data_IF_703132197567
#
_entry.id   IF_703132197567
#
_cell.length_a   1.000
_cell.length_b   1.000
_cell.length_c   1.000
_cell.angle_alpha   90.00
_cell.angle_beta   90.00
_cell.angle_gamma   90.00
#
_symmetry.space_group_name_H-M   'P 1'
#
loop_
_entity.id
_entity.type
_entity.pdbx_description
1 polymer ?
#
# COMPACT_ATOMS: atom_id res chain seq x y z
N UNK A 1 -13.73 -14.47 -26.64
CA UNK A 1 -14.39 -12.94 -25.63
C UNK A 1 -14.12 -12.74 -24.35
N UNK A 2 -14.33 -11.77 -23.68
CA UNK A 2 -14.10 -11.01 -22.35
C UNK A 2 -15.00 -11.54 -21.68
N UNK A 3 -15.25 -11.73 -20.51
CA UNK A 3 -16.15 -11.63 -19.44
C UNK A 3 -16.55 -10.30 -19.13
N UNK A 4 -17.67 -10.15 -18.31
CA UNK A 4 -17.94 -8.59 -17.78
C UNK A 4 -17.22 -8.50 -16.97
N UNK A 5 -16.62 -9.04 -16.08
CA UNK A 5 -15.31 -8.73 -15.10
C UNK A 5 -13.98 -8.15 -16.20
N UNK A 6 -13.77 -9.00 -17.43
CA UNK A 6 -12.34 -8.57 -17.82
C UNK A 6 -12.77 -7.53 -18.54
N UNK A 7 -14.12 -7.19 -18.96
CA UNK A 7 -14.46 -5.67 -19.82
C UNK A 7 -14.13 -4.42 -18.57
N UNK A 8 -14.90 -4.63 -17.53
CA UNK A 8 -14.62 -3.83 -16.57
C UNK A 8 -13.10 -3.59 -15.97
N UNK A 9 -12.14 -4.30 -16.03
CA UNK A 9 -10.97 -4.55 -15.41
C UNK A 9 -10.62 -3.54 -16.83
N UNK A 10 -10.39 -3.15 -18.08
CA UNK A 10 -9.97 -2.90 -18.98
C UNK A 10 -10.36 -1.12 -19.10
N UNK A 11 -11.68 -1.29 -18.80
CA UNK A 11 -12.52 0.14 -19.25
C UNK A 11 -11.58 0.94 -18.22
N UNK A 12 -11.54 0.66 -16.44
CA UNK A 12 -10.80 1.25 -15.16
C UNK A 12 -9.16 1.06 -15.62
N UNK A 13 -8.53 0.27 -16.03
CA UNK A 13 -7.48 0.69 -16.21
C UNK A 13 -7.15 1.68 -17.50
N UNK A 14 -7.96 1.94 -18.50
CA UNK A 14 -7.76 3.19 -19.23
C UNK A 14 -7.55 4.43 -18.40
N UNK A 15 -8.43 4.51 -17.17
CA UNK A 15 -9.29 5.26 -16.51
C UNK A 15 -7.85 5.97 -15.39
N UNK A 16 -7.35 4.99 -14.64
CA UNK A 16 -7.25 5.05 -12.96
C UNK A 16 -6.07 4.22 -12.58
N UNK A 17 -6.04 2.65 -13.15
CA UNK A 17 -4.95 1.93 -12.88
C UNK A 17 -3.80 1.67 -13.62
N UNK A 18 -3.20 1.35 -12.13
CA UNK A 18 -1.57 1.49 -13.08
C UNK A 18 -0.71 0.45 -12.53
N UNK A 19 0.35 0.41 -12.93
CA UNK A 19 0.98 -1.06 -12.98
C UNK A 19 1.93 -0.89 -11.68
N UNK A 20 2.23 -1.51 -10.61
CA UNK A 20 3.42 -1.61 -9.54
C UNK A 20 4.09 -2.60 -9.53
N UNK A 21 5.11 -2.63 -8.49
CA UNK A 21 5.94 -3.68 -7.93
C UNK A 21 5.41 -4.65 -6.84
N UNK A 22 5.78 -5.75 -6.41
CA UNK A 22 4.68 -6.49 -5.27
C UNK A 22 5.92 -7.68 -4.80
N UNK A 23 5.84 -7.26 -4.04
CA UNK A 23 6.61 -8.80 -2.78
C UNK A 23 5.48 -9.79 -2.18
N UNK A 24 5.25 -10.77 -2.37
CA UNK A 24 4.27 -11.50 -1.60
C UNK A 24 4.73 -11.65 -0.24
N UNK A 25 3.51 -11.42 0.69
CA UNK A 25 3.65 -11.70 2.00
C UNK A 25 3.25 -13.16 2.30
N UNK A 26 3.29 -13.38 3.85
CA UNK A 26 3.62 -14.64 4.58
C UNK A 26 1.96 -15.16 4.12
N UNK A 27 0.77 -14.40 3.92
CA UNK A 27 -0.44 -14.96 4.27
C UNK A 27 -1.01 -14.23 2.91
N UNK A 28 -1.48 -14.99 2.14
CA UNK A 28 -1.91 -14.72 0.96
C UNK A 28 -3.68 -14.44 1.07
N UNK A 29 -4.40 -15.10 1.98
CA UNK A 29 -5.64 -14.86 2.56
C UNK A 29 -6.01 -13.46 3.26
N UNK A 30 -4.88 -12.78 3.81
CA UNK A 30 -5.19 -11.75 4.55
C UNK A 30 -5.35 -10.32 3.67
N UNK A 31 -6.23 -9.37 3.94
CA UNK A 31 -6.26 -7.93 3.20
C UNK A 31 -5.59 -7.04 3.37
N UNK A 32 -4.31 -7.20 4.99
CA UNK A 32 -3.50 -6.25 4.81
C UNK A 32 -2.54 -6.17 3.88
N UNK A 33 -2.37 -4.93 3.16
CA UNK A 33 -0.96 -4.70 2.60
C UNK A 33 -0.09 -3.78 3.45
N UNK A 34 1.01 -3.64 2.67
CA UNK A 34 2.35 -2.60 2.96
C UNK A 34 2.34 -1.98 1.89
N UNK A 35 2.12 -0.62 1.55
CA UNK A 35 2.51 0.41 0.36
C UNK A 35 3.86 1.43 1.01
N UNK A 36 4.66 1.64 0.00
CA UNK A 36 5.57 2.73 -0.03
C UNK A 36 5.27 3.28 -1.18
N UNK A 37 6.44 4.62 -1.73
CA UNK A 37 6.60 5.29 -2.90
C UNK A 37 7.84 4.46 -3.39
N UNK A 38 8.53 4.25 -2.82
CA UNK A 38 9.46 3.51 -3.01
C UNK A 38 9.99 2.13 -2.90
N UNK A 39 10.60 1.47 -4.28
CA UNK A 39 10.99 -0.32 -4.18
C UNK A 39 11.63 -1.20 -3.40
N UNK A 40 12.83 0.17 -2.52
CA UNK A 40 13.58 -0.23 -1.90
C UNK A 40 12.88 -0.41 -0.71
N UNK A 41 12.22 0.81 0.07
CA UNK A 41 11.36 0.50 1.49
C UNK A 41 10.13 -0.95 1.35
N UNK A 42 10.08 -0.93 0.05
CA UNK A 42 9.16 -2.42 0.67
C UNK A 42 10.01 -3.77 0.43
N UNK A 43 10.78 -3.65 -0.38
CA UNK A 43 12.27 -4.83 0.21
C UNK A 43 12.66 -4.70 1.03
N UNK A 44 12.97 -3.56 1.43
CA UNK A 44 13.50 -3.73 3.16
C UNK A 44 12.66 -4.04 4.10
N UNK A 45 11.39 -3.21 4.21
CA UNK A 45 10.22 -3.58 5.13
C UNK A 45 10.20 -5.48 5.13
N UNK A 46 10.16 -5.78 3.91
CA UNK A 46 10.15 -7.22 3.32
C UNK A 46 10.97 -8.23 4.48
N UNK A 47 12.12 -7.81 4.54
CA UNK A 47 13.54 -8.61 5.28
C UNK A 47 13.44 -8.27 6.73
N UNK A 48 12.83 -6.64 6.97
CA UNK A 48 13.57 -6.29 8.44
C UNK A 48 12.26 -6.37 9.08
N UNK A 49 11.52 -6.48 8.63
CA UNK A 49 9.92 -6.72 9.55
C UNK A 49 9.71 -5.48 10.39
N UNK A 50 10.10 -4.23 10.30
CA UNK A 50 10.23 -3.27 11.51
C UNK A 50 8.55 -3.03 11.71
N UNK A 51 7.57 -2.83 11.31
CA UNK A 51 6.20 -2.65 11.40
C UNK A 51 5.44 -3.59 12.35
N UNK A 52 6.20 -5.30 11.96
CA UNK A 52 5.84 -6.68 12.57
C UNK A 52 4.51 -6.79 12.31
N UNK A 53 4.20 -6.50 10.47
CA UNK A 53 3.31 -6.83 9.85
C UNK A 53 3.41 -8.23 8.56
N UNK A 54 4.64 -8.63 8.43
CA UNK A 54 4.96 -9.22 7.51
C UNK A 54 4.14 -10.88 7.94
N UNK A 55 4.02 -11.51 9.02
CA UNK A 55 3.23 -12.61 9.00
C UNK A 55 1.82 -13.03 8.78
N UNK A 56 1.52 -11.43 8.62
CA UNK A 56 -0.09 -10.91 8.50
C UNK A 56 -0.42 -10.55 7.25
N UNK A 57 0.57 -10.19 6.66
CA UNK A 57 0.55 -9.26 5.15
C UNK A 57 -0.23 -10.15 3.96
N UNK A 58 -0.63 -9.51 3.05
CA UNK A 58 -0.65 -10.42 1.57
C UNK A 58 0.32 -10.29 0.49
N UNK A 59 0.47 -8.53 0.96
CA UNK A 59 1.80 -8.17 -0.06
C UNK A 59 2.71 -7.07 0.37
N UNK A 60 3.05 -6.73 0.13
CA UNK A 60 3.98 -5.27 -0.28
C UNK A 60 3.80 -4.92 -1.41
N UNK A 61 3.39 -3.50 -2.16
CA UNK A 61 3.41 -3.12 -3.28
C UNK A 61 3.78 -1.48 -3.55
N UNK A 62 4.30 -1.27 -4.25
CA UNK A 62 5.30 0.26 -4.64
C UNK A 62 4.80 0.94 -6.47
N UNK A 63 4.27 1.66 -5.95
CA UNK A 63 3.95 2.31 -7.58
C UNK A 63 5.11 3.48 -7.83
N UNK A 64 6.09 3.24 -7.42
CA UNK A 64 7.49 4.27 -7.20
C UNK A 64 6.59 6.10 -7.79
N UNK A 65 6.11 6.17 -7.18
CA UNK A 65 5.22 7.58 -6.69
C UNK A 65 4.29 7.40 -5.58
N UNK A 66 3.85 8.89 -5.25
CA UNK A 66 2.75 8.94 -4.07
C UNK A 66 1.42 8.56 -4.61
N UNK A 67 1.44 8.10 -5.70
CA UNK A 67 0.04 7.66 -6.07
C UNK A 67 -0.76 6.59 -5.60
N UNK A 68 -1.19 6.87 -4.13
CA UNK A 68 -1.51 5.91 -2.96
C UNK A 68 -3.14 5.46 -3.48
N UNK A 69 -3.76 6.39 -4.12
CA UNK A 69 -5.33 5.93 -4.35
C UNK A 69 -5.60 4.89 -5.94
N UNK A 70 -4.40 5.28 -6.64
CA UNK A 70 -4.67 4.38 -7.83
C UNK A 70 -3.91 3.27 -7.53
N UNK A 71 -2.78 3.29 -6.62
CA UNK A 71 -2.03 1.90 -6.23
C UNK A 71 -3.38 1.33 -5.50
N UNK A 72 -3.90 1.65 -4.59
CA UNK A 72 -4.92 1.01 -3.78
C UNK A 72 -5.95 0.36 -4.36
N UNK A 73 -6.27 1.01 -5.51
CA UNK A 73 -7.42 0.65 -6.47
C UNK A 73 -7.07 -0.55 -7.36
N UNK A 74 -6.09 -0.45 -7.80
CA UNK A 74 -5.25 -1.24 -8.86
C UNK A 74 -5.03 -2.75 -7.43
N UNK A 75 -4.69 -2.51 -6.66
CA UNK A 75 -4.58 -3.85 -5.58
C UNK A 75 -6.22 -4.34 -5.76
N UNK A 76 -6.72 -3.58 -5.09
CA UNK A 76 -8.02 -4.58 -5.26
C UNK A 76 -8.82 -5.20 -5.94
N UNK A 77 -8.61 -4.55 -7.09
CA UNK A 77 -9.17 -4.89 -8.74
C UNK A 77 -8.22 -6.16 -9.00
N UNK A 78 -6.53 -5.91 -9.16
CA UNK A 78 -5.69 -7.13 -9.25
C UNK A 78 -6.09 -8.39 -8.23
N UNK A 79 -5.98 -7.83 -6.70
CA UNK A 79 -6.15 -9.28 -6.27
C UNK A 79 -7.68 -10.13 -5.88
N UNK A 80 -8.76 -8.59 -6.92
CA UNK A 80 -10.36 -9.51 -6.59
C UNK A 80 -10.48 -9.29 -4.75
N UNK A 81 -10.33 -8.46 -4.04
CA UNK A 81 -10.75 -8.17 -2.78
C UNK A 81 -11.48 -6.77 -2.64
N UNK A 82 -12.09 -6.80 -1.89
CA UNK A 82 -13.45 -6.19 -1.88
C UNK A 82 -12.30 -5.10 -0.98
N UNK A 83 -12.04 -5.22 0.20
CA UNK A 83 -11.12 -3.98 1.12
C UNK A 83 -10.22 -4.04 1.55
N UNK A 84 -9.59 -3.46 1.64
CA UNK A 84 -8.30 -3.54 2.08
C UNK A 84 -7.40 -3.24 3.45
N UNK A 85 -6.83 -3.33 4.24
CA UNK A 85 -6.40 -2.83 5.47
C UNK A 85 -4.79 -2.24 5.09
N UNK A 86 -4.92 -0.87 5.16
CA UNK A 86 -3.73 -0.05 4.06
C UNK A 86 -2.56 0.10 5.55
N UNK A 87 -1.35 -0.04 5.20
CA UNK A 87 -0.49 0.50 5.92
C UNK A 87 0.71 1.36 4.93
N UNK A 88 0.79 2.06 5.69
CA UNK A 88 1.67 3.08 4.14
C UNK A 88 3.36 3.23 5.02
N UNK A 89 4.13 2.68 4.54
CA UNK A 89 5.92 3.31 5.15
C UNK A 89 5.58 4.77 4.17
N UNK A 90 5.67 5.98 4.79
CA UNK A 90 5.72 7.58 4.36
C UNK A 90 6.61 7.92 4.56
N UNK A 91 7.34 9.17 3.13
CA UNK A 91 8.39 9.74 3.72
C UNK A 91 8.23 10.78 5.01
N UNK A 92 8.96 11.35 5.61
CA UNK A 92 8.98 12.28 6.54
C UNK A 92 8.25 13.48 6.28
N UNK A 93 8.66 13.78 4.45
CA UNK A 93 7.82 15.29 4.54
C UNK A 93 6.55 15.01 3.34
N UNK A 94 5.60 13.95 3.94
CA UNK A 94 4.43 13.97 3.66
C UNK A 94 3.69 14.41 4.90
N UNK A 95 3.10 15.16 4.83
CA UNK A 95 1.78 15.04 5.85
C UNK A 95 0.35 14.14 6.22
N UNK A 96 0.12 14.14 7.79
CA UNK A 96 -0.85 13.42 7.62
C UNK A 96 -2.43 13.79 7.27
N UNK A 97 -2.10 14.37 6.63
CA UNK A 97 -3.63 15.05 6.16
C UNK A 97 -3.88 14.75 4.70
N UNK A 98 -2.40 14.25 4.33
CA UNK A 98 -2.67 13.80 2.63
C UNK A 98 -3.10 12.10 2.78
N UNK A 99 -2.73 11.46 3.44
CA UNK A 99 -3.66 10.38 3.44
C UNK A 99 -4.87 10.33 4.64
N UNK A 100 -5.25 11.28 5.47
CA UNK A 100 -6.45 11.33 5.59
C UNK A 100 -7.53 11.92 4.48
N UNK A 101 -7.22 12.48 3.29
CA UNK A 101 -7.76 12.72 2.16
C UNK A 101 -8.04 11.19 1.37
N UNK A 102 -6.88 10.33 1.39
CA UNK A 102 -7.35 9.10 1.01
C UNK A 102 -8.19 8.58 1.36
N UNK A 103 -8.21 8.10 2.84
CA UNK A 103 -9.01 7.28 3.53
C UNK A 103 -10.69 7.73 3.20
N UNK A 104 -10.57 9.21 3.51
CA UNK A 104 -12.00 10.22 3.28
C UNK A 104 -12.50 9.42 1.69
N UNK A 105 -11.56 9.76 0.48
CA UNK A 105 -12.48 9.10 -0.35
C UNK A 105 -12.54 8.29 -1.13
N UNK A 106 -11.95 7.38 -0.02
CA UNK A 106 -11.76 5.61 -0.54
C UNK A 106 -12.41 4.37 0.27
N UNK A 107 -13.11 5.58 1.46
CA UNK A 107 -13.73 4.19 2.21
C UNK A 107 -14.52 3.25 1.67
N UNK A 108 -14.91 3.06 0.88
CA UNK A 108 -15.32 1.74 0.24
C UNK A 108 -14.29 0.65 -0.21
N UNK A 109 -13.28 1.02 -0.17
CA UNK A 109 -12.36 -0.17 -0.58
C UNK A 109 -11.61 -0.09 0.50
N UNK A 110 -10.98 0.64 1.73
CA UNK A 110 -10.02 1.10 2.79
C UNK A 110 -10.94 0.51 3.69
N UNK A 111 -10.51 -0.64 4.77
CA UNK A 111 -11.06 -0.93 5.88
C UNK A 111 -10.45 -0.44 6.71
N UNK A 112 -9.13 -0.33 6.51
CA UNK A 112 -8.39 0.60 7.34
C UNK A 112 -6.78 1.19 7.17
N UNK A 113 -6.86 2.05 7.50
CA UNK A 113 -5.28 2.60 7.47
C UNK A 113 -4.53 3.31 8.21
N UNK A 114 -2.99 3.31 8.34
CA UNK A 114 -1.88 3.16 9.15
C UNK A 114 -0.84 4.07 8.30
N UNK A 115 -0.57 4.82 8.96
CA UNK A 115 0.91 5.57 8.44
C UNK A 115 2.00 5.38 9.33
N UNK A 116 3.21 4.88 8.58
CA UNK A 116 4.18 4.21 9.51
C UNK A 116 5.12 5.97 8.94
N UNK A 117 5.90 6.70 10.23
CA UNK A 117 6.97 7.58 9.68
C UNK A 117 8.78 6.65 10.21
N UNK A 118 9.40 6.83 9.21
CA UNK A 118 11.19 6.40 10.24
C UNK A 118 11.18 7.77 11.06
N UNK A 119 11.41 7.68 12.25
CA UNK A 119 11.68 8.44 13.14
C UNK A 119 13.18 8.91 13.12
N UNK A 120 14.09 7.95 12.39
CA UNK A 120 15.59 8.30 12.65
C UNK A 120 15.76 8.66 11.44
N UNK A 121 15.47 8.51 10.41
CA UNK A 121 15.56 8.68 8.94
C UNK A 121 14.25 9.32 8.18
N UNK A 122 14.84 9.36 7.01
CA UNK A 122 13.82 9.72 6.06
C UNK A 122 13.18 8.68 5.24
N UNK A 123 13.62 7.98 5.08
CA UNK A 123 13.29 6.75 4.26
C UNK A 123 13.22 5.06 5.09
N UNK A 124 12.67 4.40 4.77
CA UNK A 124 12.37 2.67 5.69
C UNK A 124 13.53 1.84 5.03
N UNK A 125 14.13 2.34 4.26
CA UNK A 125 15.28 1.65 3.30
C UNK A 125 16.86 2.09 3.87
N UNK A 126 16.59 3.25 5.08
CA UNK A 126 18.19 3.80 5.72
C UNK A 126 17.60 2.87 7.01
N UNK A 127 18.93 2.69 7.58
CA UNK A 127 19.37 2.50 9.07
C UNK A 127 19.96 3.41 10.26
N UNK A 128 19.63 3.17 10.83
CA UNK A 128 18.53 2.78 11.61
C UNK A 128 17.14 3.02 11.32
N UNK A 129 16.32 2.08 11.53
CA UNK A 129 14.67 2.29 11.08
C UNK A 129 14.04 2.19 12.33
N UNK A 130 13.17 3.53 12.82
CA UNK A 130 12.65 3.22 14.05
C UNK A 130 10.93 4.41 13.36
N UNK A 131 10.34 3.03 13.65
CA UNK A 131 8.44 3.64 12.64
C UNK A 131 8.04 4.25 13.67
N UNK A 132 7.04 5.17 13.66
CA UNK A 132 6.07 6.09 14.45
C UNK A 132 4.74 5.69 13.86
N UNK A 133 3.59 4.84 14.25
CA UNK A 133 2.63 4.38 14.00
C UNK A 133 1.68 5.18 13.83
N UNK A 134 1.11 5.85 12.89
CA UNK A 134 -0.27 7.21 13.17
C UNK A 134 -1.29 5.81 12.25
N UNK A 135 -2.44 5.60 13.09
CA UNK A 135 -3.68 5.42 12.96
C UNK A 135 -4.72 6.16 12.28
N UNK A 136 -5.00 6.27 11.15
CA UNK A 136 -6.43 7.21 10.41
C UNK A 136 -7.44 7.13 10.55
#
# INVERSE_FOLDING_TARGET
RKSSFNHFKYQIQESNFLDYYKISGNNINSNTVILAEGIFDIFSESIFDTTGLKNNSRMYASALSTSYESLIKSIVFNEQTFRLKVNILSDNNIALDFYRKIKRFNKHIIDSLSVYYNKSGKDFNVTPINPEKFII
#
